data_IF_365840640900
#
_entry.id   IF_365840640900
#
_cell.length_a   1.000
_cell.length_b   1.000
_cell.length_c   1.000
_cell.angle_alpha   90.00
_cell.angle_beta   90.00
_cell.angle_gamma   90.00
#
_symmetry.space_group_name_H-M   'P 1'
#
loop_
_entity.id
_entity.type
_entity.pdbx_description
1 polymer ?
#
# COMPACT_ATOMS: atom_id res chain seq x y z
N UNK A 1 10.36 -17.46 9.54
CA UNK A 1 10.47 -15.89 9.55
C UNK A 1 9.41 -14.88 10.78
N UNK A 2 9.28 -14.18 11.04
CA UNK A 2 8.56 -13.56 11.21
C UNK A 2 7.76 -11.83 11.06
N UNK A 3 6.50 -11.85 11.10
CA UNK A 3 5.82 -10.61 10.77
C UNK A 3 6.18 -9.79 11.08
N UNK A 4 5.96 -9.01 11.15
CA UNK A 4 6.48 -7.13 11.32
C UNK A 4 5.56 -6.61 11.29
N UNK A 5 5.42 -5.72 12.74
CA UNK A 5 4.73 -4.59 12.63
C UNK A 5 4.91 -3.54 13.65
N UNK A 6 4.30 -2.24 13.21
CA UNK A 6 4.52 -1.16 13.88
C UNK A 6 3.06 -0.17 13.94
N UNK A 7 3.61 0.93 15.07
CA UNK A 7 2.03 1.68 15.46
C UNK A 7 2.91 2.95 15.34
N UNK A 8 1.97 4.09 14.85
CA UNK A 8 2.38 5.36 14.90
C UNK A 8 0.95 6.19 15.22
N UNK A 9 1.44 7.35 15.42
CA UNK A 9 0.77 8.39 16.21
C UNK A 9 0.51 9.28 14.97
N UNK A 10 -0.18 10.38 14.58
CA UNK A 10 -0.33 10.98 13.37
C UNK A 10 -0.51 10.91 12.19
N UNK A 11 0.16 11.45 11.66
CA UNK A 11 -0.12 11.30 9.84
C UNK A 11 0.83 10.05 9.76
N UNK A 12 0.43 8.71 9.02
CA UNK A 12 1.25 7.88 8.62
C UNK A 12 2.37 8.16 7.49
N UNK A 13 3.01 7.34 7.02
CA UNK A 13 3.76 7.39 5.45
C UNK A 13 2.51 7.73 4.69
N UNK A 14 3.49 7.94 3.65
CA UNK A 14 2.40 8.29 2.12
C UNK A 14 1.99 6.74 1.72
N UNK A 15 0.94 6.80 1.25
CA UNK A 15 0.26 5.44 1.27
C UNK A 15 -1.05 5.44 0.53
N UNK A 16 -1.27 3.99 -0.43
CA UNK A 16 -2.20 3.65 -1.10
C UNK A 16 -3.75 3.95 -0.68
N UNK A 17 -4.23 4.83 -0.79
CA UNK A 17 -6.02 4.74 -0.58
C UNK A 17 -6.84 4.66 -1.22
N UNK A 18 -7.06 4.64 -2.55
CA UNK A 18 -8.02 4.34 -3.34
C UNK A 18 -6.71 3.41 -5.02
N UNK A 19 -7.64 2.35 -4.95
CA UNK A 19 -7.48 2.04 -6.67
C UNK A 19 -8.82 2.53 -7.28
N UNK A 20 -8.84 3.44 -7.93
CA UNK A 20 -10.28 3.83 -8.64
C UNK A 20 -10.10 3.65 -10.13
N UNK A 21 -10.91 2.75 -10.80
CA UNK A 21 -11.08 2.22 -11.97
C UNK A 21 -12.45 2.97 -12.39
N UNK A 22 -11.82 3.70 -13.39
CA UNK A 22 -12.35 4.33 -14.78
C UNK A 22 -13.69 2.82 -15.45
N UNK A 23 -13.00 2.15 -16.11
CA UNK A 23 -13.05 1.02 -16.91
C UNK A 23 -12.35 -0.01 -16.55
N UNK A 24 -12.36 -1.39 -17.09
CA UNK A 24 -12.17 -2.56 -17.28
C UNK A 24 -10.42 -2.55 -17.05
N UNK A 25 -10.01 -1.08 -17.53
CA UNK A 25 -8.10 -1.55 -18.03
C UNK A 25 -7.77 -0.27 -17.85
N UNK A 26 -8.60 0.67 -17.51
CA UNK A 26 -8.28 1.89 -16.79
C UNK A 26 -8.45 3.17 -15.44
N UNK A 27 -7.82 3.93 -14.97
CA UNK A 27 -8.00 4.29 -13.72
C UNK A 27 -7.09 5.29 -13.31
N UNK A 28 -7.07 5.11 -12.19
CA UNK A 28 -6.13 5.92 -10.78
C UNK A 28 -6.01 5.27 -9.72
N UNK A 29 -4.30 5.47 -9.01
CA UNK A 29 -4.05 5.15 -7.68
C UNK A 29 -4.56 6.30 -7.56
N UNK A 30 -4.55 6.25 -5.90
CA UNK A 30 -5.14 7.38 -5.00
C UNK A 30 -3.74 7.31 -3.99
N UNK A 31 -3.24 8.25 -3.36
CA UNK A 31 -2.46 8.15 -2.92
C UNK A 31 -2.68 9.63 -1.64
N UNK A 32 -2.24 9.04 -0.38
CA UNK A 32 -2.67 10.37 0.72
C UNK A 32 -0.57 10.65 0.72
N UNK A 33 -0.83 12.12 0.08
CA UNK A 33 1.14 12.46 0.00
C UNK A 33 1.24 13.36 0.85
N UNK A 34 0.41 14.06 1.34
CA UNK A 34 0.83 15.37 2.22
C UNK A 34 -0.65 15.40 2.97
N UNK A 35 -0.18 16.84 4.22
CA UNK A 35 -1.25 17.15 4.70
C UNK A 35 -2.43 17.58 4.13
N UNK A 36 -2.20 18.20 2.91
CA UNK A 36 -3.22 19.32 2.63
C UNK A 36 -4.16 17.86 0.93
N UNK A 37 -3.21 16.85 1.02
CA UNK A 37 -4.57 15.95 -0.17
C UNK A 37 -3.86 15.26 -0.30
N UNK A 38 -4.86 14.72 -1.53
CA UNK A 38 -4.65 13.14 -2.29
C UNK A 38 -3.65 13.48 -3.56
N UNK A 39 -2.88 12.80 -3.55
CA UNK A 39 -2.23 12.80 -5.31
C UNK A 39 -2.86 11.50 -5.67
N UNK A 40 -2.81 11.63 -7.32
CA UNK A 40 -3.17 10.79 -8.46
C UNK A 40 -2.47 10.43 -9.29
N UNK A 41 -2.09 9.27 -8.98
CA UNK A 41 -1.40 8.77 -10.27
C UNK A 41 -2.36 7.60 -11.75
N UNK A 42 -2.25 8.37 -12.54
CA UNK A 42 -3.27 7.86 -13.65
C UNK A 42 -2.75 6.56 -14.60
N UNK A 43 -4.03 5.46 -14.69
CA UNK A 43 -3.46 4.14 -15.66
C UNK A 43 -4.19 3.92 -16.90
N UNK A 44 -3.85 3.85 -17.87
CA UNK A 44 -4.13 3.23 -18.86
C UNK A 44 -4.18 1.87 -19.08
N UNK A 45 -3.63 1.27 -18.84
CA UNK A 45 -3.86 -0.29 -18.78
C UNK A 45 -3.79 -1.44 -17.65
N UNK A 46 -4.22 -2.34 -17.57
CA UNK A 46 -4.35 -3.56 -16.81
C UNK A 46 -2.75 -3.81 -16.28
N UNK A 47 -1.76 -3.61 -17.19
CA UNK A 47 -0.18 -3.75 -17.69
C UNK A 47 0.74 -2.82 -16.56
N UNK A 48 0.04 -1.43 -17.02
CA UNK A 48 0.31 -0.48 -16.08
C UNK A 48 -0.01 -0.52 -14.95
N UNK A 49 -0.97 -0.95 -14.44
CA UNK A 49 -1.47 -1.03 -13.25
C UNK A 49 -0.88 -1.80 -12.18
N UNK A 50 -0.62 -3.35 -13.01
CA UNK A 50 0.34 -4.20 -12.11
C UNK A 50 1.59 -3.77 -12.08
N UNK A 51 2.27 -2.91 -12.81
CA UNK A 51 3.81 -2.32 -13.15
C UNK A 51 3.82 -1.38 -11.72
N UNK A 52 2.36 -0.21 -11.59
CA UNK A 52 2.89 0.46 -10.48
C UNK A 52 2.52 -0.30 -9.12
N UNK A 53 1.59 -1.33 -8.88
CA UNK A 53 1.33 -1.90 -7.84
C UNK A 53 2.55 -2.89 -7.05
N UNK A 54 3.32 -3.67 -8.60
CA UNK A 54 4.19 -4.09 -8.28
C UNK A 54 5.94 -2.92 -7.56
N UNK A 55 6.12 -2.04 -8.03
CA UNK A 55 6.73 -0.86 -7.75
C UNK A 55 6.67 -0.78 -6.33
N UNK A 56 5.11 -0.57 -6.10
CA UNK A 56 4.82 -0.14 -4.79
C UNK A 56 5.74 -1.11 -3.65
N UNK A 57 5.10 -2.41 -3.90
CA UNK A 57 5.31 -3.39 -3.41
C UNK A 57 7.02 -3.77 -2.69
N UNK A 58 7.97 -3.71 -4.16
CA UNK A 58 9.21 -3.24 -4.03
C UNK A 58 9.62 -2.20 -3.16
N UNK A 59 8.69 -0.82 -3.39
CA UNK A 59 9.56 -0.10 -2.39
C UNK A 59 8.88 0.22 -1.06
N UNK A 60 7.95 -0.87 -0.87
CA UNK A 60 7.31 -0.64 0.80
C UNK A 60 6.57 0.23 1.01
N UNK A 61 5.87 0.57 -0.18
CA UNK A 61 4.50 1.71 0.19
C UNK A 61 3.38 1.13 0.99
N UNK A 62 2.98 1.52 2.14
CA UNK A 62 2.29 1.01 2.96
C UNK A 62 0.75 1.39 1.87
N UNK A 63 -0.42 0.20 2.15
CA UNK A 63 -1.61 0.19 1.56
C UNK A 63 -2.59 0.30 2.23
N UNK A 64 -3.70 1.12 2.20
CA UNK A 64 -4.73 0.75 3.30
C UNK A 64 -5.73 -0.15 2.90
N UNK A 65 -6.46 -0.55 4.36
CA UNK A 65 -7.55 -0.96 4.32
C UNK A 65 -8.54 -0.45 4.55
N UNK A 66 -10.04 -1.16 3.39
CA UNK A 66 -11.15 -0.22 3.11
C UNK A 66 -11.87 -0.27 4.37
N UNK A 67 -11.78 -1.12 5.05
CA UNK A 67 -12.56 -0.73 6.47
C UNK A 67 -14.01 -1.89 6.37
N UNK A 68 -14.74 -1.24 5.98
CA UNK A 68 -16.35 -2.12 5.94
C UNK A 68 -16.51 -2.30 4.87
N UNK A 69 -15.24 -1.66 3.42
CA UNK A 69 -15.52 -2.25 1.82
C UNK A 69 -14.43 -2.64 1.74
N UNK A 70 -14.35 -3.69 1.15
CA UNK A 70 -13.04 -3.36 -0.28
C UNK A 70 -12.39 -2.63 0.16
N UNK A 71 -10.90 -2.29 0.34
CA UNK A 71 -10.07 -1.75 -0.11
C UNK A 71 -8.50 -2.25 -0.82
N UNK A 72 -7.70 -1.11 -1.33
CA UNK A 72 -6.77 -1.79 -1.82
C UNK A 72 -5.90 -2.59 -0.98
N UNK A 73 -5.67 -2.86 0.10
CA UNK A 73 -4.49 -3.80 0.39
C UNK A 73 -5.98 -5.14 0.29
N UNK A 74 -7.33 -5.08 -0.36
CA UNK A 74 -7.65 -6.44 -0.29
C UNK A 74 -7.34 -6.63 -1.94
N UNK A 75 -7.59 -5.83 -2.59
CA UNK A 75 -7.60 -5.85 -4.12
C UNK A 75 -6.12 -6.96 -4.23
N UNK A 76 -4.85 -6.08 -3.33
CA UNK A 76 -3.08 -6.74 -3.54
C UNK A 76 -3.70 -7.94 -3.13
N UNK A 77 -4.36 -7.84 -2.22
CA UNK A 77 -3.76 -9.73 -1.30
C UNK A 77 -4.54 -10.91 -2.08
N UNK A 78 -5.87 -10.19 -2.91
CA UNK A 78 -6.62 -10.76 -4.57
C UNK A 78 -5.24 -11.27 -5.41
N UNK A 79 -4.47 -10.53 -5.85
CA UNK A 79 -3.87 -10.27 -6.85
C UNK A 79 -2.29 -11.04 -6.72
N UNK A 80 -2.19 -10.88 -5.25
CA UNK A 80 -1.29 -11.81 -4.37
C UNK A 80 -1.70 -13.51 -4.53
N UNK A 81 -3.00 -13.69 -4.13
CA UNK A 81 -3.66 -14.81 -3.98
C UNK A 81 -3.71 -15.69 -4.92
N UNK A 82 -3.81 -14.76 -6.35
CA UNK A 82 -4.05 -15.41 -7.72
C UNK A 82 -2.82 -15.50 -8.52
N UNK A 83 -0.98 -15.12 -7.79
CA UNK A 83 -0.13 -15.17 -8.82
C UNK A 83 0.16 -14.18 -9.47
N UNK A 84 -0.82 -13.29 -9.42
CA UNK A 84 -0.78 -11.63 -10.55
C UNK A 84 0.44 -10.49 -10.36
N UNK A 85 0.61 -11.15 -8.79
CA UNK A 85 1.59 -9.89 -7.94
C UNK A 85 2.85 -11.08 -6.93
N UNK A 86 3.76 -10.40 -6.86
CA UNK A 86 4.24 -11.37 -5.62
C UNK A 86 4.91 -10.34 -4.39
N UNK A 87 5.22 -11.00 -3.42
CA UNK A 87 5.97 -10.95 -2.12
C UNK A 87 4.99 -10.13 -1.22
N UNK A 88 5.70 -9.85 -0.01
CA UNK A 88 4.95 -9.61 1.15
C UNK A 88 4.33 -7.82 0.46
N UNK A 89 3.37 -7.48 1.16
CA UNK A 89 2.65 -6.26 1.45
C UNK A 89 2.71 -5.32 2.25
N UNK A 90 2.93 -3.92 2.78
CA UNK A 90 2.76 -3.52 4.10
C UNK A 90 1.18 -2.79 3.79
N UNK A 91 0.52 -3.61 4.84
CA UNK A 91 -0.97 -3.19 5.02
C UNK A 91 -0.99 -2.17 5.72
N UNK A 92 -1.81 -0.96 6.05
CA UNK A 92 -1.87 -0.04 6.63
C UNK A 92 -3.17 0.19 7.23
N UNK A 93 -3.41 -0.18 8.60
CA UNK A 93 -4.88 -0.32 9.40
C UNK A 93 -5.33 1.00 10.75
N UNK A 94 -6.11 1.49 10.49
CA UNK A 94 -6.52 2.36 11.53
C UNK A 94 -7.53 1.91 13.00
N UNK A 95 -6.73 1.91 14.04
CA UNK A 95 -7.38 1.51 15.78
C UNK A 95 -7.72 2.68 16.32
N UNK A 96 -7.91 4.12 15.66
CA UNK A 96 -8.74 5.05 16.24
C UNK A 96 -7.97 6.43 15.48
N UNK A 97 -8.82 7.66 15.89
CA UNK A 97 -8.49 8.74 15.39
C UNK A 97 -6.94 9.29 15.42
N UNK A 98 -5.97 9.23 14.46
CA UNK A 98 -4.80 9.57 14.27
C UNK A 98 -3.82 8.27 15.04
N UNK A 99 -4.09 7.40 15.11
CA UNK A 99 -3.97 5.93 15.61
C UNK A 99 -3.81 4.47 14.28
N UNK A 100 -2.44 4.79 14.10
CA UNK A 100 -2.30 3.91 12.78
C UNK A 100 -1.14 2.64 13.71
N UNK A 101 -1.53 1.38 12.50
CA UNK A 101 -0.85 0.69 12.84
C UNK A 101 -0.49 -0.23 10.94
N UNK A 102 1.27 0.10 10.79
CA UNK A 102 1.79 -1.20 9.56
C UNK A 102 2.16 -2.73 10.14
N UNK A 103 1.78 -3.42 8.95
CA UNK A 103 1.36 -5.04 9.04
C UNK A 103 2.15 -5.42 8.06
N UNK A 104 3.39 -5.83 7.71
CA UNK A 104 3.80 -6.71 7.06
C UNK A 104 3.27 -8.07 6.82
N UNK A 105 2.39 -8.14 5.95
CA UNK A 105 1.15 -9.15 4.73
C UNK A 105 2.09 -10.27 4.15
N UNK A 106 2.18 -11.45 4.25
CA UNK A 106 2.59 -12.26 3.16
C UNK A 106 1.78 -13.79 3.84
N UNK A 107 2.05 -14.50 2.77
CA UNK A 107 1.06 -16.35 2.51
C UNK A 107 2.07 -16.77 3.79
N UNK A 108 2.74 -16.17 4.27
CA UNK A 108 3.33 -17.43 5.50
C UNK A 108 2.66 -17.40 7.42
N UNK A 109 2.03 -17.95 7.46
CA UNK A 109 1.75 -18.45 9.31
C UNK A 109 2.90 -18.04 9.72
N UNK A 110 2.99 -16.85 10.58
CA UNK A 110 4.15 -16.37 11.04
C UNK A 110 3.44 -15.46 12.67
N UNK A 111 4.84 -15.79 13.76
CA UNK A 111 4.21 -14.96 15.15
C UNK A 111 4.78 -13.21 14.44
N UNK A 112 3.96 -12.30 14.76
CA UNK A 112 4.29 -11.00 15.02
C UNK A 112 5.32 -10.60 16.00
N UNK A 113 6.09 -9.86 15.63
CA UNK A 113 7.16 -9.73 15.72
C UNK A 113 6.98 -7.43 15.96
N UNK A 114 7.53 -6.61 17.02
CA UNK A 114 7.22 -5.43 16.98
C UNK A 114 8.56 -4.95 16.54
N UNK A 115 7.97 -3.54 15.40
CA UNK A 115 9.58 -3.02 15.01
C UNK A 115 9.07 -1.43 15.64
N UNK A 116 10.59 -0.79 16.37
CA UNK A 116 9.98 0.78 16.53
C UNK A 116 10.88 1.72 15.61
N UNK A 117 11.02 1.02 14.97
CA UNK A 117 11.75 2.06 13.82
C UNK A 117 10.71 1.78 12.48
N UNK A 118 9.55 2.96 11.90
CA UNK A 118 8.90 2.49 10.69
C UNK A 118 9.98 2.60 9.67
N UNK A 119 11.18 3.20 9.54
CA UNK A 119 11.91 3.14 8.58
C UNK A 119 12.34 2.20 8.04
N UNK A 120 12.68 1.02 8.67
CA UNK A 120 13.15 -0.01 8.61
C UNK A 120 11.79 -1.10 8.43
N UNK A 121 10.50 -0.77 8.45
CA UNK A 121 9.22 -1.34 7.49
C UNK A 121 8.84 -1.14 6.67
N UNK A 122 8.66 0.35 6.40
CA UNK A 122 8.04 1.19 4.89
C UNK A 122 9.16 2.27 4.81
N UNK A 123 8.68 2.30 3.71
CA UNK A 123 9.11 3.85 2.72
C UNK A 123 8.57 4.85 3.31
N UNK A 124 8.94 5.43 4.11
CA UNK A 124 8.56 6.87 4.89
C UNK A 124 9.21 8.32 4.00
N UNK A 125 9.60 8.28 2.49
CA UNK A 125 9.73 9.24 1.68
C UNK A 125 9.26 8.92 0.35
N UNK A 126 8.50 7.91 0.04
CA UNK A 126 7.81 7.81 -0.70
C UNK A 126 7.03 8.84 -1.70
N UNK A 127 7.60 9.09 -2.91
CA UNK A 127 7.03 10.26 -3.99
C UNK A 127 6.00 9.80 -5.16
N UNK A 128 4.78 9.11 -4.95
CA UNK A 128 3.57 9.51 -5.83
C UNK A 128 3.83 9.41 -7.19
N UNK A 129 5.09 10.87 -7.87
CA UNK A 129 5.51 11.50 -8.61
C UNK A 129 6.29 10.31 -9.32
N UNK A 130 7.07 9.59 -8.70
CA UNK A 130 8.22 8.60 -9.47
C UNK A 130 7.60 7.65 -10.10
N UNK A 131 6.51 7.06 -9.65
CA UNK A 131 5.73 6.22 -10.34
C UNK A 131 5.30 6.21 -11.94
N UNK A 132 5.39 7.26 -12.73
CA UNK A 132 5.17 7.37 -14.06
C UNK A 132 6.29 7.22 -15.12
N UNK A 133 7.77 7.91 -14.08
CA UNK A 133 9.05 7.26 -14.71
C UNK A 133 9.44 6.28 -15.14
N UNK A 134 8.94 5.16 -14.76
CA UNK A 134 9.62 3.74 -14.67
C UNK A 134 9.54 3.13 -16.10
N UNK A 135 9.76 3.80 -17.39
CA UNK A 135 9.41 3.41 -18.62
C UNK A 135 10.90 2.72 -18.79
#
# INVERSE_FOLDING_TARGET
MKLRYSKGLGLPPTHLTLISSVDSVSGSLVFAYTEVGDYRVHYTSRAELLCMLNSLLHQRVPIAVGGMLPGPADEVDMLIANEVLEGPYIELSWSGPQQWTLREIDSTTAEWQPVPDIRSMANVSFDPKSLKCSG
#
